data_IF_995904801939
#
_entry.id   IF_995904801939
#
_cell.length_a   1.000
_cell.length_b   1.000
_cell.length_c   1.000
_cell.angle_alpha   90.00
_cell.angle_beta   90.00
_cell.angle_gamma   90.00
#
_symmetry.space_group_name_H-M   'P 1'
#
loop_
_entity.id
_entity.type
_entity.pdbx_description
1 polymer ?
#
# COMPACT_ATOMS: atom_id res chain seq x y z
N UNK A 1 -12.61 -1.83 -14.99
CA UNK A 1 -12.01 -2.99 -14.70
C UNK A 1 -12.52 -3.06 -13.19
N UNK A 2 -11.41 -2.64 -11.94
CA UNK A 2 -11.74 -2.74 -10.58
C UNK A 2 -12.56 -1.76 -10.26
N UNK A 3 -12.91 -0.42 -11.24
CA UNK A 3 -14.18 0.27 -10.98
C UNK A 3 -15.34 -0.64 -11.08
N UNK A 4 -15.80 -1.47 -11.63
CA UNK A 4 -16.76 -2.23 -11.74
C UNK A 4 -17.16 -3.42 -10.98
N UNK A 5 -16.17 -3.14 -9.71
CA UNK A 5 -16.57 -4.65 -9.37
C UNK A 5 -15.33 -5.94 -9.61
N UNK A 6 -14.95 -5.66 -10.23
CA UNK A 6 -13.60 -7.00 -10.67
C UNK A 6 -12.53 -6.84 -9.78
N UNK A 7 -12.46 -8.58 -9.03
CA UNK A 7 -11.04 -8.56 -8.35
C UNK A 7 -9.89 -8.20 -8.55
N UNK A 8 -8.76 -7.67 -7.90
CA UNK A 8 -7.27 -7.57 -8.68
C UNK A 8 -6.99 -8.83 -8.69
N UNK A 9 -6.89 -9.52 -8.38
CA UNK A 9 -6.83 -11.30 -8.78
C UNK A 9 -7.16 -11.67 -10.17
N UNK A 10 -8.77 -11.56 -10.25
CA UNK A 10 -8.93 -11.40 -11.70
C UNK A 10 -8.50 -10.59 -12.77
N UNK A 11 -8.48 -9.60 -12.32
CA UNK A 11 -7.81 -8.16 -13.12
C UNK A 11 -6.28 -8.99 -13.24
N UNK A 12 -5.64 -9.54 -12.74
CA UNK A 12 -3.98 -10.12 -13.20
C UNK A 12 -3.90 -11.15 -14.06
N UNK A 13 -4.39 -12.10 -13.99
CA UNK A 13 -4.97 -13.46 -14.64
C UNK A 13 -5.89 -13.47 -15.85
N UNK A 14 -6.59 -12.48 -15.98
CA UNK A 14 -7.45 -12.30 -17.07
C UNK A 14 -6.66 -10.83 -18.13
N UNK A 15 -5.84 -10.71 -18.78
CA UNK A 15 -5.16 -9.15 -19.18
C UNK A 15 -5.99 -9.65 -20.53
N UNK A 16 -6.24 -8.70 -21.05
CA UNK A 16 -7.70 -8.75 -22.29
C UNK A 16 -6.11 -8.44 -23.64
N UNK A 17 -4.76 -8.69 -23.64
CA UNK A 17 -3.69 -9.25 -23.95
C UNK A 17 -2.27 -9.70 -23.64
N UNK A 18 -1.58 -10.34 -23.87
CA UNK A 18 -0.16 -10.97 -23.02
C UNK A 18 -0.56 -12.03 -22.02
N UNK A 19 0.56 -11.90 -21.57
CA UNK A 19 0.54 -12.74 -20.32
C UNK A 19 0.30 -12.13 -18.82
N UNK A 20 -0.35 -13.70 -17.95
CA UNK A 20 -0.60 -12.93 -16.63
C UNK A 20 0.40 -11.74 -15.89
N UNK A 21 -0.28 -10.63 -15.11
CA UNK A 21 0.93 -9.66 -13.88
C UNK A 21 0.89 -10.35 -13.03
N UNK A 22 1.93 -9.65 -11.80
CA UNK A 22 1.52 -9.98 -10.24
C UNK A 22 0.23 -9.09 -10.05
N UNK A 23 -0.60 -9.36 -8.92
CA UNK A 23 -1.65 -9.16 -8.60
C UNK A 23 -0.69 -7.36 -7.69
N UNK A 24 0.57 -7.47 -7.35
CA UNK A 24 0.65 -6.28 -6.68
C UNK A 24 1.19 -5.30 -7.85
N UNK A 25 1.23 -5.33 -8.70
CA UNK A 25 1.34 -4.51 -10.05
C UNK A 25 -0.09 -4.07 -10.56
N UNK A 26 -1.39 -4.85 -10.49
CA UNK A 26 -2.45 -4.41 -10.66
C UNK A 26 -2.83 -3.76 -9.50
N UNK A 27 -2.32 -3.87 -7.94
CA UNK A 27 -2.62 -2.65 -7.00
C UNK A 27 -1.87 -1.60 -7.43
N UNK A 28 -0.54 -1.71 -7.84
CA UNK A 28 0.20 -0.40 -8.29
C UNK A 28 -0.44 0.35 -9.01
N UNK A 29 -1.03 -0.40 -10.33
CA UNK A 29 -1.77 0.70 -11.57
C UNK A 29 -2.76 1.43 -10.45
N UNK A 30 -4.08 0.45 -9.59
CA UNK A 30 -4.96 1.16 -9.34
C UNK A 30 -4.65 2.18 -8.33
N UNK A 31 -4.21 1.93 -7.40
CA UNK A 31 -3.22 3.01 -6.49
C UNK A 31 -2.76 4.30 -7.57
N UNK A 32 -2.09 4.22 -8.58
CA UNK A 32 -1.95 5.04 -9.50
C UNK A 32 -2.89 5.98 -9.86
N UNK A 33 -4.50 5.48 -9.94
CA UNK A 33 -5.46 6.16 -10.35
C UNK A 33 -5.64 7.27 -9.40
N UNK A 34 -5.48 7.52 -7.78
CA UNK A 34 -6.31 8.34 -7.21
C UNK A 34 -4.70 9.85 -7.48
N UNK A 35 -3.44 9.43 -7.79
CA UNK A 35 -2.88 10.54 -8.25
C UNK A 35 -3.13 11.28 -9.75
N UNK A 36 -3.95 9.85 -10.92
CA UNK A 36 -4.68 10.76 -11.76
C UNK A 36 -6.34 11.02 -11.28
N UNK A 37 -6.69 11.59 -10.53
CA UNK A 37 -7.96 12.44 -9.59
C UNK A 37 -8.98 11.21 -9.79
N UNK A 38 -9.07 10.01 -10.44
CA UNK A 38 -9.99 8.72 -10.18
C UNK A 38 -10.04 8.15 -9.14
N UNK A 39 -11.62 8.14 -8.86
CA UNK A 39 -12.09 7.75 -7.69
C UNK A 39 -11.33 6.19 -7.52
N UNK A 40 -10.63 5.49 -6.59
CA UNK A 40 -10.14 4.41 -5.95
C UNK A 40 -10.93 3.77 -4.84
N UNK A 41 -12.03 2.62 -4.76
CA UNK A 41 -12.47 2.26 -3.56
C UNK A 41 -11.06 1.68 -2.47
N UNK A 42 -10.61 2.29 -1.98
CA UNK A 42 -9.76 1.78 -0.77
C UNK A 42 -9.42 1.21 0.05
N UNK A 43 -10.83 1.46 0.59
CA UNK A 43 -11.16 0.44 1.29
C UNK A 43 -11.99 -1.37 1.04
N UNK A 44 -11.96 -1.52 -0.15
CA UNK A 44 -12.33 -2.62 -0.82
C UNK A 44 -10.57 -3.08 -1.24
N UNK A 45 -9.77 -2.14 -1.75
CA UNK A 45 -8.88 -2.34 -2.35
C UNK A 45 -7.56 -2.70 -1.19
N UNK A 46 -7.71 -2.35 -0.26
CA UNK A 46 -7.22 -3.12 1.16
C UNK A 46 -7.77 -4.03 1.44
N UNK A 47 -8.74 -4.87 1.26
CA UNK A 47 -9.57 -6.02 1.63
C UNK A 47 -8.83 -6.82 0.67
N UNK A 48 -8.58 -6.39 -0.64
CA UNK A 48 -7.91 -7.16 -1.49
C UNK A 48 -6.32 -7.40 -1.09
N UNK A 49 -5.94 -6.94 -0.31
CA UNK A 49 -4.30 -6.71 -0.21
C UNK A 49 -3.65 -7.76 0.37
N UNK A 50 -2.80 -8.74 -0.31
CA UNK A 50 -1.87 -9.91 0.79
C UNK A 50 -1.43 -9.60 1.85
N UNK A 51 -1.50 -10.00 2.66
CA UNK A 51 -0.93 -9.68 4.16
C UNK A 51 0.60 -9.66 4.33
N UNK A 52 1.22 -8.40 5.09
CA UNK A 52 2.66 -8.00 4.73
C UNK A 52 2.83 -7.03 3.65
N UNK A 53 1.98 -6.75 2.98
CA UNK A 53 2.01 -5.69 1.53
C UNK A 53 1.87 -4.14 2.24
N UNK A 54 0.56 -3.90 3.18
CA UNK A 54 0.66 -2.49 3.83
C UNK A 54 1.25 -2.35 4.72
N UNK A 55 2.21 -1.76 4.50
CA UNK A 55 2.46 -0.64 5.90
C UNK A 55 2.44 -0.41 7.00
N UNK A 56 2.77 -1.10 8.09
CA UNK A 56 2.84 -0.65 9.57
C UNK A 56 2.70 0.83 9.58
N UNK A 57 2.80 1.11 10.93
CA UNK A 57 3.13 2.32 10.85
C UNK A 57 4.82 2.92 11.67
N UNK A 58 5.56 1.57 12.12
CA UNK A 58 6.87 1.74 12.01
C UNK A 58 7.52 1.91 10.72
N UNK A 59 6.86 0.94 10.11
CA UNK A 59 7.68 0.66 8.46
C UNK A 59 6.92 2.02 7.77
N UNK A 60 5.80 3.03 7.97
CA UNK A 60 5.25 4.01 7.46
C UNK A 60 6.53 5.57 8.38
N UNK A 61 6.84 5.47 9.43
CA UNK A 61 8.06 6.29 9.69
C UNK A 61 9.29 5.70 9.64
N UNK A 62 10.11 4.69 9.30
CA UNK A 62 11.26 4.13 8.47
C UNK A 62 11.10 4.59 6.96
N UNK A 63 9.83 5.01 6.78
CA UNK A 63 10.00 5.64 5.13
C UNK A 63 10.55 6.92 5.07
N UNK A 64 9.71 7.66 5.75
CA UNK A 64 10.04 9.34 6.12
C UNK A 64 11.09 9.41 6.40
N UNK A 65 11.46 8.86 7.64
CA UNK A 65 13.18 9.14 8.04
C UNK A 65 14.41 8.75 6.87
N UNK A 66 13.69 8.08 5.91
CA UNK A 66 14.64 7.65 4.78
C UNK A 66 14.93 8.87 3.92
N UNK A 67 13.56 9.41 3.54
CA UNK A 67 13.35 10.42 2.78
C UNK A 67 14.42 11.84 3.35
N UNK A 68 14.01 12.17 4.85
CA UNK A 68 14.53 12.76 5.59
C UNK A 68 16.46 12.61 5.09
N UNK A 69 16.55 11.53 5.85
CA UNK A 69 18.32 11.08 4.94
C UNK A 69 19.08 11.05 3.54
N UNK A 70 17.93 10.59 2.82
CA UNK A 70 18.26 10.85 1.19
C UNK A 70 18.20 12.67 0.93
N UNK A 71 17.81 13.36 1.33
CA UNK A 71 17.18 14.23 0.91
C UNK A 71 16.38 13.96 -0.42
N UNK A 72 15.07 13.53 -0.48
CA UNK A 72 14.37 13.17 -1.37
C UNK A 72 12.97 13.26 -0.87
N UNK A 73 12.32 14.59 -1.58
CA UNK A 73 11.18 15.30 -1.37
C UNK A 73 10.00 14.67 -2.60
N UNK A 74 9.72 13.07 -2.27
CA UNK A 74 9.00 12.43 -3.23
C UNK A 74 7.64 13.26 -3.20
N UNK A 75 6.76 14.41 -2.72
CA UNK A 75 6.21 15.60 -3.70
C UNK A 75 6.64 15.51 -4.92
N UNK A 76 7.76 16.24 -5.01
CA UNK A 76 8.77 16.70 -5.96
C UNK A 76 9.18 16.12 -7.04
N UNK A 77 9.34 14.86 -6.61
CA UNK A 77 10.77 14.29 -7.50
C UNK A 77 9.31 13.06 -8.30
N UNK A 78 9.22 13.17 -10.04
CA UNK A 78 8.56 12.46 -10.23
C UNK A 78 8.98 10.83 -10.40
N UNK A 79 10.17 10.72 -10.05
CA UNK A 79 10.75 9.44 -9.99
C UNK A 79 11.40 8.72 -9.13
N UNK A 80 10.91 8.46 -8.23
CA UNK A 80 11.90 7.87 -7.02
C UNK A 80 12.79 7.25 -7.33
N UNK A 81 13.49 6.50 -6.63
CA UNK A 81 14.48 5.32 -6.89
C UNK A 81 14.14 4.66 -5.55
N UNK A 82 12.58 4.23 -5.58
CA UNK A 82 12.27 3.22 -4.72
C UNK A 82 13.10 2.35 -3.96
N UNK A 83 14.34 1.70 -4.92
CA UNK A 83 15.33 0.47 -4.32
C UNK A 83 16.68 1.64 -3.31
N UNK A 84 16.92 2.29 -3.83
CA UNK A 84 17.39 3.10 -3.32
C UNK A 84 17.11 3.75 -1.69
N UNK A 85 16.36 4.41 -1.83
CA UNK A 85 15.05 4.55 -0.49
C UNK A 85 15.25 3.57 -0.05
N UNK A 86 14.52 2.45 -0.31
CA UNK A 86 14.68 1.02 0.53
C UNK A 86 15.97 0.17 1.25
N UNK A 87 17.05 0.85 0.64
CA UNK A 87 17.99 0.31 0.76
C UNK A 87 18.67 1.03 2.26
N UNK A 88 17.98 2.26 2.02
CA UNK A 88 18.08 3.45 3.67
C UNK A 88 17.36 2.83 4.71
N UNK A 89 16.26 2.19 4.58
CA UNK A 89 15.27 1.55 5.96
C UNK A 89 15.84 0.85 5.69
N UNK A 90 15.76 -0.80 5.00
CA UNK A 90 16.47 -2.00 5.45
C UNK A 90 18.24 -2.12 5.95
N UNK A 91 18.57 -0.87 5.61
CA UNK A 91 20.27 -0.65 6.06
C UNK A 91 21.01 -1.14 5.04
N UNK A 92 22.30 -0.79 4.60
CA UNK A 92 23.03 -1.18 4.03
C UNK A 92 23.65 -2.99 3.74
N UNK A 93 23.99 -3.44 2.59
CA UNK A 93 23.94 -4.91 2.47
C UNK A 93 22.56 -5.89 2.66
N UNK A 94 21.71 -5.40 3.24
CA UNK A 94 20.38 -5.93 3.55
C UNK A 94 19.60 -5.99 2.09
N UNK A 95 19.07 -7.19 1.70
CA UNK A 95 17.60 -7.34 0.63
C UNK A 95 17.09 -6.58 0.42
N UNK A 96 16.47 -6.04 -0.43
CA UNK A 96 14.93 -4.89 -0.72
C UNK A 96 14.38 -6.23 -1.05
N UNK A 97 13.31 -6.74 -0.20
CA UNK A 97 12.37 -8.14 -0.53
C UNK A 97 11.07 -7.27 -1.24
N UNK A 98 10.67 -7.95 -2.17
CA UNK A 98 9.28 -8.06 -3.10
C UNK A 98 8.25 -7.13 -2.32
N UNK A 99 7.76 -7.19 -0.89
CA UNK A 99 7.20 -7.30 0.01
C UNK A 99 7.22 -5.60 0.10
N UNK A 100 8.43 -5.14 0.35
CA UNK A 100 8.99 -3.45 0.87
C UNK A 100 8.36 -2.58 -0.42
N UNK A 101 8.54 -3.49 -1.88
CA UNK A 101 8.57 -2.91 -2.87
C UNK A 101 6.81 -2.09 -2.79
N UNK A 102 6.17 -3.45 -2.41
CA UNK A 102 4.79 -3.37 -2.25
C UNK A 102 4.16 -2.16 -1.48
N UNK A 103 4.74 -2.38 -0.09
CA UNK A 103 4.49 -1.47 1.04
C UNK A 103 5.03 -0.09 0.95
N UNK A 104 6.11 0.23 0.54
CA UNK A 104 6.99 1.12 -0.40
C UNK A 104 5.61 2.35 -1.49
N UNK A 105 4.96 1.06 -2.28
CA UNK A 105 3.62 1.60 -3.60
C UNK A 105 2.91 2.20 -2.49
N UNK A 106 2.27 1.49 -1.44
CA UNK A 106 0.98 2.25 -0.89
C UNK A 106 1.57 3.02 -0.07
N UNK A 107 2.58 3.43 0.24
CA UNK A 107 3.14 4.76 1.09
C UNK A 107 2.91 5.73 0.09
N UNK A 108 4.23 5.56 -1.31
CA UNK A 108 4.30 6.76 -1.74
C UNK A 108 2.91 7.48 -2.80
N UNK A 109 1.69 6.62 -2.77
CA UNK A 109 0.98 6.99 -3.50
C UNK A 109 -0.19 7.23 -2.61
N UNK A 110 -0.31 7.06 -1.41
CA UNK A 110 -1.21 7.91 -0.88
C UNK A 110 -0.65 8.78 -0.29
N UNK A 111 0.80 9.33 0.12
CA UNK A 111 1.48 10.31 0.22
C UNK A 111 1.22 11.78 -0.88
N UNK A 112 1.39 11.31 -2.35
CA UNK A 112 1.32 11.82 -3.09
C UNK A 112 -0.08 12.15 -3.64
N UNK A 113 -1.09 11.86 -2.95
CA UNK A 113 -2.36 11.41 -3.24
C UNK A 113 -2.69 12.50 -2.01
N UNK A 114 -2.31 13.09 -1.27
CA UNK A 114 -2.46 13.65 0.12
C UNK A 114 -3.66 12.87 0.87
N UNK A 115 -4.05 11.59 0.58
CA UNK A 115 -4.88 11.05 1.59
C UNK A 115 -4.28 10.77 2.79
N UNK A 116 -4.98 11.03 4.43
CA UNK A 116 -4.77 11.08 5.02
C UNK A 116 -4.61 9.56 5.49
N UNK A 117 -3.69 9.37 6.80
CA UNK A 117 -3.46 7.84 6.87
C UNK A 117 -3.65 7.38 8.36
N UNK A 118 -3.76 6.63 8.82
CA UNK A 118 -4.53 6.62 10.48
C UNK A 118 -4.27 4.98 10.54
N UNK A 119 -3.07 4.74 11.62
CA UNK A 119 -2.87 3.30 11.97
C UNK A 119 -3.94 3.59 13.08
N UNK A 120 -4.78 1.93 13.27
CA UNK A 120 -5.25 1.60 14.59
C UNK A 120 -4.38 0.80 15.44
N UNK A 121 -4.30 1.79 16.76
CA UNK A 121 -3.72 1.28 17.79
C UNK A 121 -4.16 -0.07 18.10
N UNK A 122 -3.77 -1.32 18.01
CA UNK A 122 -4.11 -2.48 17.94
C UNK A 122 -4.79 -3.19 19.69
N UNK A 123 -5.46 -1.97 20.39
CA UNK A 123 -5.81 -1.97 21.59
C UNK A 123 -7.31 -2.38 21.47
N UNK A 124 -7.74 -2.46 20.81
CA UNK A 124 -9.31 -3.02 20.59
C UNK A 124 -9.11 -4.34 20.87
N UNK A 125 -9.52 -4.89 22.00
CA UNK A 125 -9.49 -6.07 22.62
C UNK A 125 -11.66 -6.33 22.59
N UNK A 126 -12.01 -7.21 21.04
CA UNK A 126 -12.94 -7.12 21.47
C UNK A 126 -14.28 -7.84 22.34
N UNK A 127 -14.55 -6.34 23.06
CA UNK A 127 -15.53 -7.04 24.47
C UNK A 127 -16.66 -7.54 23.72
N UNK A 128 -16.54 -8.92 24.58
CA UNK A 128 -17.87 -9.87 24.18
C UNK A 128 -19.30 -8.76 24.19
N UNK A 129 -19.77 -8.52 23.06
CA UNK A 129 -21.31 -7.96 23.36
C UNK A 129 -22.19 -8.81 24.51
N UNK A 130 -22.19 -7.66 25.71
CA UNK A 130 -23.18 -8.53 26.93
C UNK A 130 -24.39 -9.12 25.79
N UNK A 131 -24.44 -10.56 25.32
CA UNK A 131 -25.69 -11.33 25.64
C UNK A 131 -26.55 -11.34 26.49
N UNK A 132 -27.80 -10.48 26.91
CA UNK A 132 -28.78 -10.43 27.64
C UNK A 132 -30.14 -9.76 26.73
N UNK A 133 -31.22 -10.34 26.86
CA UNK A 133 -31.61 -11.77 27.42
C UNK A 133 -32.36 -12.65 27.28
N UNK A 134 -32.60 -13.83 27.39
CA UNK A 134 -34.16 -14.23 27.93
C UNK A 134 -34.48 -14.16 29.56
N UNK A 135 -35.47 -14.07 30.22
CA UNK A 135 -36.49 -14.04 29.74
C UNK A 135 -37.61 -13.07 30.22
#
# INVERSE_FOLDING_TARGET
>A
RFAAGEHPQTIAMNQDSGKPVQVATVIGHILQGLLLGRPVDLRRLVDCAEPGTLPDEVEWSQMEDACIKSDIDVMKVENVALKELLQVVVGPGAEVTPAWYAKARWWLNLKRASVPVSFQDGSETPTPKRLCPPV
#
